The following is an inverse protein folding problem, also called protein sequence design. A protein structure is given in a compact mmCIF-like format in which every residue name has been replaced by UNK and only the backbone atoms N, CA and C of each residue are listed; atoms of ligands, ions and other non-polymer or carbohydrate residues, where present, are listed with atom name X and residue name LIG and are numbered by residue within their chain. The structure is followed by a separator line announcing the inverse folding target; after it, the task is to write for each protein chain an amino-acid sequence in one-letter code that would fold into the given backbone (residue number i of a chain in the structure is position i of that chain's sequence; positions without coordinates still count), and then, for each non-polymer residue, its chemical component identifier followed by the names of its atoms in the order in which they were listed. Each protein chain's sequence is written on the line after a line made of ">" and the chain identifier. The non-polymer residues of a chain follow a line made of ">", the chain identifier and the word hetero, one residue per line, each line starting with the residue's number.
data_IF_293016058693
#
_entry.id   IF_293016058693
#
_cell.length_a   1.000
_cell.length_b   1.000
_cell.length_c   1.000
_cell.angle_alpha   90.00
_cell.angle_beta   90.00
_cell.angle_gamma   90.00
#
_symmetry.space_group_name_H-M   'P 1'
#
loop_
_entity.id
_entity.type
_entity.pdbx_description
1 polymer ?
#
# COMPACT_ATOMS: atom_id res chain seq x y z
N UNK A 1 -53.23 -58.15 -13.24
CA UNK A 1 -52.95 -57.89 -12.20
C UNK A 1 -52.06 -59.10 -11.96
N UNK A 2 -50.24 -58.62 -11.01
CA UNK A 2 -49.27 -59.43 -10.91
C UNK A 2 -48.45 -58.75 -10.07
N UNK A 3 -48.75 -59.12 -8.80
CA UNK A 3 -47.60 -58.70 -7.79
C UNK A 3 -46.87 -59.96 -7.52
N UNK A 4 -45.56 -60.41 -7.34
CA UNK A 4 -44.73 -59.95 -6.18
C UNK A 4 -43.30 -59.13 -6.71
N UNK A 5 -42.99 -58.07 -5.77
CA UNK A 5 -41.23 -58.16 -5.59
C UNK A 5 -40.64 -59.45 -5.63
N UNK A 6 -39.09 -59.09 -5.88
CA UNK A 6 -38.14 -60.70 -5.48
C UNK A 6 -37.34 -59.59 -4.56
N UNK A 7 -36.34 -60.73 -3.90
CA UNK A 7 -35.39 -60.24 -2.15
C UNK A 7 -33.99 -60.41 -3.52
N UNK A 8 -33.06 -59.08 -2.63
CA UNK A 8 -31.70 -59.23 -2.60
C UNK A 8 -31.12 -60.62 -2.45
N UNK A 9 -29.59 -60.99 -2.76
CA UNK A 9 -28.39 -60.75 -1.99
C UNK A 9 -27.24 -60.47 -2.25
N UNK A 10 -26.30 -59.85 -1.96
CA UNK A 10 -24.84 -60.18 -1.69
C UNK A 10 -23.59 -59.95 -2.53
N UNK A 11 -22.94 -58.98 -2.58
CA UNK A 11 -21.32 -58.74 -2.53
C UNK A 11 -20.64 -59.26 -3.28
N UNK A 12 -20.19 -58.90 -4.14
CA UNK A 12 -18.48 -58.98 -4.16
C UNK A 12 -17.63 -57.95 -4.66
N UNK A 13 -15.80 -58.27 -4.07
CA UNK A 13 -14.62 -57.21 -4.17
C UNK A 13 -14.17 -57.37 -5.49
N UNK A 14 -13.75 -55.87 -6.05
CA UNK A 14 -12.82 -56.49 -6.95
C UNK A 14 -11.73 -55.15 -7.38
N UNK A 15 -10.31 -55.43 -6.96
CA UNK A 15 -9.85 -54.20 -6.40
C UNK A 15 -8.67 -54.06 -7.75
N UNK A 16 -8.48 -53.13 -8.35
CA UNK A 16 -6.83 -53.22 -9.17
C UNK A 16 -6.77 -50.91 -9.71
N UNK A 17 -6.82 -50.20 -8.25
CA UNK A 17 -5.16 -50.06 -8.56
C UNK A 17 -4.65 -49.20 -9.75
N UNK A 18 -4.55 -48.43 -10.33
CA UNK A 18 -3.19 -47.63 -10.65
C UNK A 18 -3.39 -46.05 -10.89
N UNK A 19 -2.33 -45.32 -10.03
CA UNK A 19 -1.40 -44.29 -10.15
C UNK A 19 -1.47 -42.84 -10.19
N UNK A 20 -2.27 -42.27 -9.22
CA UNK A 20 -1.47 -40.99 -8.66
C UNK A 20 -0.58 -40.38 -9.54
N UNK A 21 -0.81 -38.81 -9.76
CA UNK A 21 -0.39 -37.85 -8.37
C UNK A 21 -0.97 -36.37 -9.02
N UNK A 22 -0.64 -35.65 -8.00
CA UNK A 22 -1.48 -34.65 -7.15
C UNK A 22 -1.94 -33.12 -7.62
N UNK A 23 -2.95 -32.97 -7.21
CA UNK A 23 -3.45 -31.00 -7.41
C UNK A 23 -3.51 -30.89 -6.18
N UNK A 24 -2.96 -29.89 -5.75
CA UNK A 24 -2.47 -29.47 -4.15
C UNK A 24 -4.00 -28.75 -4.16
N UNK A 25 -4.54 -29.18 -2.95
CA UNK A 25 -6.00 -28.75 -1.74
C UNK A 25 -5.36 -27.35 -1.02
N UNK A 26 -6.30 -26.63 -1.71
CA UNK A 26 -7.01 -25.72 -0.49
C UNK A 26 -8.44 -25.25 -0.74
N UNK A 27 -9.11 -26.62 -0.99
CA UNK A 27 -10.78 -26.26 -0.39
C UNK A 27 -10.58 -26.62 1.11
N UNK A 28 -10.15 -25.58 2.03
CA UNK A 28 -11.33 -25.68 3.32
C UNK A 28 -12.72 -25.65 3.24
N UNK A 29 -12.86 -27.08 3.36
CA UNK A 29 -13.96 -27.47 4.03
C UNK A 29 -13.76 -26.86 5.43
N UNK A 30 -14.41 -25.35 6.09
CA UNK A 30 -14.76 -26.04 7.42
C UNK A 30 -16.26 -26.50 7.79
N UNK A 31 -15.97 -26.83 9.03
CA UNK A 31 -17.12 -26.94 9.75
C UNK A 31 -18.10 -26.59 10.34
N UNK A 32 -19.43 -26.72 10.43
CA UNK A 32 -21.21 -26.27 10.67
C UNK A 32 -20.91 -25.00 11.61
N UNK A 33 -21.63 -23.79 11.32
CA UNK A 33 -21.53 -22.78 11.97
C UNK A 33 -22.23 -23.32 13.19
N UNK A 34 -21.84 -22.56 14.27
CA UNK A 34 -22.26 -22.01 15.82
C UNK A 34 -21.79 -21.08 16.71
N UNK A 35 -20.78 -20.75 16.23
CA UNK A 35 -20.29 -19.37 17.38
C UNK A 35 -19.49 -18.30 16.28
N UNK A 36 -20.03 -18.13 15.35
CA UNK A 36 -19.18 -17.08 14.15
C UNK A 36 -20.36 -16.02 14.40
N UNK A 37 -21.24 -15.53 15.14
CA UNK A 37 -21.96 -14.74 14.77
C UNK A 37 -22.17 -13.23 15.76
N UNK A 38 -20.64 -12.90 15.81
CA UNK A 38 -20.45 -11.35 16.38
C UNK A 38 -20.18 -10.83 15.18
N UNK A 39 -21.07 -9.76 14.94
CA UNK A 39 -21.06 -8.62 14.65
C UNK A 39 -20.56 -8.47 12.70
N UNK A 40 -20.94 -9.12 11.84
CA UNK A 40 -20.49 -9.54 10.32
C UNK A 40 -20.98 -8.39 9.77
N UNK A 41 -21.23 -7.18 10.03
CA UNK A 41 -21.59 -6.31 9.59
C UNK A 41 -20.15 -5.22 9.53
N UNK A 42 -19.58 -5.17 10.73
CA UNK A 42 -18.52 -4.11 11.31
C UNK A 42 -17.93 -4.85 10.95
N UNK A 43 -16.87 -6.59 10.44
CA UNK A 43 -16.08 -6.96 10.12
C UNK A 43 -16.00 -6.71 8.47
N UNK A 44 -17.01 -6.85 8.21
CA UNK A 44 -17.38 -6.61 6.65
C UNK A 44 -17.15 -5.13 6.17
N UNK A 45 -17.62 -3.67 7.10
CA UNK A 45 -17.47 -2.59 7.05
C UNK A 45 -15.84 -2.78 7.08
N UNK A 46 -15.35 -2.65 7.87
CA UNK A 46 -13.63 -2.80 8.33
C UNK A 46 -13.14 -3.02 7.26
N UNK A 47 -13.35 -4.57 6.66
CA UNK A 47 -12.41 -4.57 5.51
C UNK A 47 -12.83 -3.88 4.72
N UNK A 48 -13.79 -3.27 3.88
CA UNK A 48 -13.92 -2.27 2.87
C UNK A 48 -13.38 -1.05 3.10
N UNK A 49 -13.53 -0.66 4.63
CA UNK A 49 -12.60 0.28 4.94
C UNK A 49 -11.35 0.28 4.38
N UNK A 50 -10.71 -0.84 4.74
CA UNK A 50 -9.28 -1.11 4.80
C UNK A 50 -9.25 -1.45 3.08
N UNK A 51 -9.90 -1.70 2.07
CA UNK A 51 -9.53 -1.84 0.87
C UNK A 51 -9.79 -0.39 0.50
N UNK A 52 -10.70 0.54 1.15
CA UNK A 52 -11.02 2.02 0.38
C UNK A 52 -9.49 3.34 0.54
N UNK A 53 -9.22 2.86 1.79
CA UNK A 53 -8.01 3.82 1.96
C UNK A 53 -6.44 3.24 1.73
N UNK A 54 -5.96 3.94 0.58
CA UNK A 54 -4.84 3.11 0.01
C UNK A 54 -3.26 4.44 0.84
N UNK A 55 -2.45 3.64 1.00
CA UNK A 55 -0.88 4.81 1.25
C UNK A 55 -0.96 5.86 0.17
N UNK A 56 -1.26 5.90 -1.04
CA UNK A 56 -1.42 6.67 -2.09
C UNK A 56 -2.43 7.78 -2.18
N UNK A 57 -3.61 8.00 -1.29
CA UNK A 57 -4.12 8.53 -0.97
C UNK A 57 -3.57 10.07 0.24
N UNK A 58 -2.73 9.32 1.15
CA UNK A 58 -2.32 9.61 2.08
C UNK A 58 -1.41 10.65 1.96
N UNK A 59 -0.62 10.39 0.53
CA UNK A 59 0.65 11.52 0.02
C UNK A 59 0.19 12.12 -1.32
N UNK A 60 -0.50 11.66 -1.70
CA UNK A 60 -1.05 11.97 -3.26
C UNK A 60 -2.03 13.49 -3.24
N UNK A 61 -2.76 13.31 -2.05
CA UNK A 61 -4.17 14.19 -2.05
C UNK A 61 -3.65 15.05 -1.32
N UNK A 62 -2.42 15.17 -0.48
CA UNK A 62 -1.98 16.44 0.21
C UNK A 62 -1.32 17.83 -0.91
N UNK A 63 -0.73 16.88 -1.87
CA UNK A 63 0.15 17.45 -3.08
C UNK A 63 -0.78 18.37 -3.77
N UNK A 64 -2.00 17.24 -4.30
CA UNK A 64 -3.10 18.42 -5.01
C UNK A 64 -3.24 19.03 -4.59
N UNK A 65 -3.76 18.85 -3.33
CA UNK A 65 -4.77 20.26 -2.78
C UNK A 65 -3.68 21.21 -2.70
N UNK A 66 -2.41 21.09 -1.94
CA UNK A 66 -1.67 21.97 -1.83
C UNK A 66 -1.15 22.99 -3.42
N UNK A 67 -1.65 22.05 -4.64
CA UNK A 67 -0.47 22.73 -5.75
C UNK A 67 -1.99 23.59 -6.25
N UNK A 68 -3.38 23.26 -5.90
CA UNK A 68 -4.57 24.14 -6.82
C UNK A 68 -5.18 24.90 -5.66
N UNK A 69 -4.38 25.32 -4.94
CA UNK A 69 -5.17 26.25 -3.83
C UNK A 69 -6.14 26.01 -2.75
N UNK A 70 -4.92 24.94 -2.03
CA UNK A 70 -5.48 24.26 -0.83
C UNK A 70 -7.15 23.64 -0.92
N UNK A 71 -7.66 24.52 0.18
CA UNK A 71 -9.02 24.05 0.50
C UNK A 71 -10.02 24.40 -0.69
N UNK A 72 -9.74 25.11 -1.82
CA UNK A 72 -10.63 25.42 -2.56
C UNK A 72 -10.71 23.99 -3.54
N UNK A 73 -9.52 23.53 -3.81
CA UNK A 73 -9.94 22.23 -4.69
C UNK A 73 -10.64 21.21 -3.76
N UNK A 74 -10.81 21.48 -2.68
CA UNK A 74 -12.08 20.12 -1.57
C UNK A 74 -13.69 20.33 -2.73
N UNK A 75 -14.11 21.71 -2.85
CA UNK A 75 -15.25 21.48 -3.51
C UNK A 75 -15.60 20.65 -4.46
N UNK A 76 -14.96 20.64 -5.49
CA UNK A 76 -15.39 19.82 -6.99
C UNK A 76 -14.95 18.35 -6.91
N UNK A 77 -13.32 18.67 -5.39
CA UNK A 77 -13.38 16.88 -5.16
C UNK A 77 -15.01 15.97 -4.78
N UNK A 78 -14.91 17.11 -3.82
CA UNK A 78 -15.86 16.37 -2.33
C UNK A 78 -17.77 16.01 -3.81
N UNK A 79 -18.20 16.86 -4.46
CA UNK A 79 -18.47 17.09 -5.51
C UNK A 79 -18.30 15.92 -6.51
N UNK A 80 -17.63 15.53 -7.29
CA UNK A 80 -17.19 14.38 -7.86
C UNK A 80 -17.25 13.24 -7.46
N UNK A 81 -16.58 13.33 -6.02
CA UNK A 81 -16.84 11.80 -4.83
C UNK A 81 -18.34 11.28 -4.67
N UNK A 82 -19.39 12.82 -4.65
CA UNK A 82 -20.83 12.25 -4.46
C UNK A 82 -21.00 11.87 -5.99
N UNK A 83 -21.40 12.45 -6.45
CA UNK A 83 -21.56 12.50 -8.23
C UNK A 83 -21.49 11.32 -8.68
N UNK A 84 -19.81 10.63 -8.63
CA UNK A 84 -19.61 9.33 -9.62
C UNK A 84 -18.51 8.59 -8.45
N UNK A 85 -18.31 9.05 -7.54
CA UNK A 85 -17.75 7.87 -6.57
C UNK A 85 -18.34 6.92 -5.69
N UNK A 86 -19.66 7.83 -5.08
CA UNK A 86 -20.68 7.05 -4.67
C UNK A 86 -21.40 5.76 -5.62
N UNK A 87 -21.85 6.22 -6.00
CA UNK A 87 -22.66 5.73 -7.35
C UNK A 87 -21.87 4.47 -7.87
N UNK A 88 -20.84 4.70 -8.03
CA UNK A 88 -19.73 3.52 -9.17
C UNK A 88 -19.54 2.73 -7.82
N UNK A 89 -18.59 3.12 -6.77
CA UNK A 89 -18.66 2.16 -5.39
C UNK A 89 -20.09 1.53 -5.24
N UNK A 90 -21.24 2.17 -5.17
CA UNK A 90 -22.57 1.41 -5.19
C UNK A 90 -22.89 0.40 -5.83
N UNK A 91 -22.20 0.92 -7.23
CA UNK A 91 -22.81 -0.64 -8.39
C UNK A 91 -21.86 -1.42 -8.18
N UNK A 92 -20.48 -1.09 -7.88
CA UNK A 92 -19.68 -2.24 -7.76
C UNK A 92 -20.01 -3.23 -6.85
N UNK A 93 -20.50 -2.76 -5.31
CA UNK A 93 -21.16 -3.82 -4.71
C UNK A 93 -22.36 -4.20 -4.68
N UNK A 94 -23.63 -3.67 -5.42
CA UNK A 94 -24.65 -4.22 -5.92
C UNK A 94 -24.39 -5.27 -6.89
N UNK A 95 -23.10 -5.15 -7.96
CA UNK A 95 -22.90 -6.19 -8.81
C UNK A 95 -21.87 -7.66 -8.04
N UNK A 96 -21.13 -7.15 -6.61
CA UNK A 96 -20.61 -8.19 -6.15
C UNK A 96 -21.45 -9.13 -5.61
N UNK A 97 -22.43 -8.52 -4.77
CA UNK A 97 -23.70 -8.97 -3.66
C UNK A 97 -24.81 -10.15 -4.77
N UNK A 98 -24.78 -9.66 -6.08
CA UNK A 98 -25.70 -10.18 -6.74
C UNK A 98 -25.37 -11.55 -7.22
N UNK A 99 -24.07 -11.23 -7.65
CA UNK A 99 -23.74 -12.79 -8.62
C UNK A 99 -22.38 -13.54 -7.77
N UNK A 100 -22.32 -12.98 -6.77
CA UNK A 100 -21.57 -14.11 -5.67
C UNK A 100 -19.98 -14.15 -6.65
N UNK A 101 -19.63 -13.88 -7.62
CA UNK A 101 -18.87 -14.11 -8.45
C UNK A 101 -17.64 -13.54 -8.49
N UNK A 102 -16.37 -14.09 -9.14
CA UNK A 102 -15.37 -12.80 -9.55
C UNK A 102 -15.29 -12.24 -10.83
N UNK A 103 -15.09 -10.99 -10.60
CA UNK A 103 -15.40 -9.79 -12.12
C UNK A 103 -15.29 -10.11 -13.14
N UNK A 104 -14.02 -10.94 -13.73
CA UNK A 104 -14.70 -11.15 -14.84
C UNK A 104 -15.64 -12.54 -15.66
N UNK A 105 -15.93 -13.19 -14.60
CA UNK A 105 -17.35 -14.25 -14.57
C UNK A 105 -18.49 -13.33 -14.80
N UNK A 106 -18.22 -11.99 -13.76
CA UNK A 106 -19.86 -11.71 -13.79
C UNK A 106 -20.01 -10.64 -14.97
N UNK A 107 -19.21 -9.89 -15.41
CA UNK A 107 -19.02 -9.23 -16.97
C UNK A 107 -19.61 -10.36 -18.17
N UNK A 108 -18.67 -11.39 -18.46
CA UNK A 108 -19.11 -12.61 -19.31
C UNK A 108 -20.83 -12.87 -19.10
N UNK A 109 -21.35 -13.35 -17.80
CA UNK A 109 -22.98 -13.22 -17.46
C UNK A 109 -23.88 -12.01 -17.82
N UNK A 110 -23.46 -11.08 -17.74
CA UNK A 110 -24.28 -9.88 -17.67
C UNK A 110 -24.28 -9.38 -19.21
N UNK A 111 -23.37 -9.21 -19.58
CA UNK A 111 -22.92 -8.86 -21.34
C UNK A 111 -21.67 -9.43 -21.44
N UNK A 112 -21.46 -10.58 -22.69
CA UNK A 112 -20.44 -11.36 -23.27
C UNK A 112 -19.38 -10.39 -23.54
N UNK A 113 -19.98 -9.20 -24.48
CA UNK A 113 -19.03 -8.13 -25.21
C UNK A 113 -17.98 -7.52 -23.91
N UNK A 114 -18.51 -7.11 -22.89
CA UNK A 114 -17.76 -6.52 -21.66
C UNK A 114 -16.56 -7.84 -21.33
N UNK A 115 -16.51 -8.94 -21.45
CA UNK A 115 -16.07 -10.17 -20.99
C UNK A 115 -14.54 -9.74 -20.99
N UNK A 116 -13.82 -9.09 -21.34
CA UNK A 116 -12.27 -8.38 -21.78
C UNK A 116 -11.89 -7.41 -21.04
N UNK A 117 -13.01 -6.30 -20.62
CA UNK A 117 -13.23 -5.35 -19.85
C UNK A 117 -12.47 -6.23 -18.19
N UNK A 118 -13.32 -7.14 -18.02
CA UNK A 118 -12.65 -8.14 -16.42
C UNK A 118 -11.64 -8.13 -16.26
N UNK A 119 -11.28 -9.24 -17.14
CA UNK A 119 -9.72 -9.48 -18.00
C UNK A 119 -8.58 -8.38 -17.62
N UNK A 120 -9.06 -7.52 -18.33
CA UNK A 120 -7.87 -6.42 -18.27
C UNK A 120 -7.75 -5.27 -16.95
N UNK A 121 -8.92 -5.47 -16.16
CA UNK A 121 -9.24 -5.01 -14.54
C UNK A 121 -8.80 -6.32 -13.88
N UNK A 122 -8.33 -7.19 -14.28
CA UNK A 122 -8.11 -8.30 -13.12
C UNK A 122 -6.58 -8.26 -12.79
N UNK A 123 -6.21 -8.05 -14.68
CA UNK A 123 -4.68 -8.00 -14.56
C UNK A 123 -4.12 -6.89 -14.18
N UNK A 124 -4.36 -5.45 -14.48
CA UNK A 124 -4.16 -4.16 -13.63
C UNK A 124 -4.19 -4.66 -11.92
N UNK A 125 -5.48 -5.04 -11.46
CA UNK A 125 -5.08 -5.11 -10.19
C UNK A 125 -4.17 -6.15 -9.67
N UNK A 126 -3.85 -6.88 -10.06
CA UNK A 126 -2.72 -7.73 -10.28
C UNK A 126 -1.60 -7.56 -10.22
N UNK A 127 -1.03 -6.48 -10.86
CA UNK A 127 -0.05 -5.46 -11.31
C UNK A 127 0.24 -4.57 -10.33
N UNK A 128 -0.66 -4.15 -9.79
CA UNK A 128 -0.98 -2.81 -8.70
C UNK A 128 -0.35 -3.94 -7.94
N UNK A 129 -0.69 -5.04 -7.00
CA UNK A 129 -1.05 -5.48 -5.84
C UNK A 129 0.24 -6.23 -5.99
N UNK A 130 0.91 -6.19 -6.66
CA UNK A 130 2.93 -6.93 -7.03
C UNK A 130 3.57 -5.46 -6.11
N UNK A 131 3.34 -4.77 -7.21
CA UNK A 131 4.18 -3.13 -6.75
C UNK A 131 4.05 -3.01 -5.14
N UNK A 132 2.18 -2.89 -4.98
CA UNK A 132 2.16 -2.19 -3.29
C UNK A 132 2.89 -3.54 -2.70
N UNK A 133 2.98 -4.59 -2.94
CA UNK A 133 3.79 -5.94 -2.26
C UNK A 133 5.23 -5.21 -1.89
N UNK A 134 5.67 -4.57 -2.84
CA UNK A 134 6.88 -3.96 -2.74
C UNK A 134 7.29 -2.84 -1.69
N UNK A 135 6.32 -2.07 -2.00
CA UNK A 135 6.62 -1.11 -1.16
C UNK A 135 6.11 -0.79 0.60
N UNK A 136 5.50 -2.26 0.65
CA UNK A 136 5.35 -2.55 1.73
C UNK A 136 6.42 -3.28 2.29
N UNK A 137 7.28 -3.91 1.72
CA UNK A 137 8.46 -4.84 2.08
C UNK A 137 9.23 -3.48 2.56
N UNK A 138 9.21 -2.01 1.16
CA UNK A 138 10.38 -1.49 2.10
C UNK A 138 10.00 -0.77 3.53
N UNK A 139 8.92 -0.40 3.35
CA UNK A 139 8.61 -0.24 4.65
C UNK A 139 8.88 -0.67 5.72
N UNK A 140 8.46 -2.11 6.00
CA UNK A 140 8.73 -3.15 7.13
C UNK A 140 10.07 -3.14 7.04
N UNK A 141 11.20 -3.00 6.11
CA UNK A 141 12.67 -2.91 6.60
C UNK A 141 12.84 -1.63 7.26
N UNK A 142 12.45 0.12 6.53
CA UNK A 142 12.44 0.44 7.58
C UNK A 142 11.78 0.91 9.10
N UNK A 143 10.70 0.11 9.19
CA UNK A 143 9.99 -0.07 10.45
C UNK A 143 11.02 -1.00 11.19
N UNK A 144 11.45 -2.17 10.79
CA UNK A 144 12.61 -2.82 11.87
C UNK A 144 13.89 -1.85 11.85
N UNK A 145 14.27 -1.22 11.42
CA UNK A 145 15.46 -0.42 11.05
C UNK A 145 15.32 0.48 12.60
N UNK A 146 13.94 0.94 12.51
CA UNK A 146 13.47 2.03 13.83
C UNK A 146 13.50 1.39 14.90
N UNK A 147 12.78 -0.08 15.32
CA UNK A 147 12.37 -0.72 16.23
C UNK A 147 13.87 -0.97 16.88
N UNK A 148 14.93 -1.67 15.97
CA UNK A 148 16.01 -1.96 16.62
C UNK A 148 16.65 -0.46 17.02
N UNK A 149 16.65 0.75 16.94
CA UNK A 149 17.26 1.54 17.28
C UNK A 149 18.44 2.31 16.45
N UNK A 150 18.30 1.77 15.00
CA UNK A 150 19.69 2.30 13.94
C UNK A 150 18.85 3.64 13.27
N UNK A 151 17.80 4.29 13.66
CA UNK A 151 16.93 5.83 13.19
C UNK A 151 18.24 6.71 12.58
N UNK A 152 18.63 6.44 13.92
CA UNK A 152 19.95 7.69 14.17
C UNK A 152 21.17 7.52 12.63
N UNK A 153 21.41 6.33 12.06
CA UNK A 153 21.91 5.94 10.69
C UNK A 153 21.56 7.21 9.70
N UNK A 154 20.40 6.93 8.99
CA UNK A 154 19.72 8.42 8.48
C UNK A 154 19.84 9.99 8.43
N UNK A 155 19.87 10.12 9.73
CA UNK A 155 20.21 11.70 10.14
C UNK A 155 21.54 12.15 9.89
N UNK A 156 22.65 11.11 9.58
CA UNK A 156 23.77 11.11 9.54
C UNK A 156 24.65 10.96 8.07
N UNK A 157 25.50 11.28 7.98
CA UNK A 157 26.53 11.47 6.64
C UNK A 157 27.39 10.08 6.57
N UNK A 158 27.68 9.76 7.83
CA UNK A 158 28.53 9.12 7.83
C UNK A 158 28.46 7.30 7.81
N UNK A 159 27.75 7.12 6.53
CA UNK A 159 27.08 5.54 6.11
C UNK A 159 28.10 5.68 5.34
N UNK A 160 28.35 4.08 4.48
CA UNK A 160 29.09 3.77 3.62
C UNK A 160 28.20 3.99 2.18
N UNK A 161 26.98 4.03 2.12
CA UNK A 161 25.92 3.97 0.60
C UNK A 161 26.24 5.87 0.62
N UNK A 162 26.56 6.57 1.78
CA UNK A 162 26.62 8.21 1.43
C UNK A 162 27.80 8.92 1.27
N UNK A 163 27.35 9.37 -0.22
CA UNK A 163 28.91 10.37 -0.99
C UNK A 163 28.70 11.79 0.04
N UNK A 164 30.22 12.29 0.46
CA UNK A 164 30.40 13.36 0.96
C UNK A 164 30.34 14.71 0.52
N UNK A 165 31.04 14.39 -0.57
CA UNK A 165 30.70 15.72 -1.33
C UNK A 165 29.03 16.03 -1.55
N UNK A 166 28.05 15.16 -1.80
CA UNK A 166 26.67 15.72 -1.52
C UNK A 166 25.71 15.44 -0.50
N UNK A 167 25.87 14.48 0.61
CA UNK A 167 25.47 14.52 1.97
C UNK A 167 25.29 15.87 2.68
N UNK A 168 24.08 16.53 3.13
CA UNK A 168 24.09 16.98 4.15
C UNK A 168 23.43 16.65 5.45
N UNK A 169 24.09 17.25 6.41
CA UNK A 169 23.42 16.86 7.83
C UNK A 169 22.86 18.06 8.42
N UNK A 170 21.82 18.25 8.29
CA UNK A 170 20.83 19.01 9.32
C UNK A 170 21.18 19.28 10.30
N UNK A 171 21.33 18.48 11.48
CA UNK A 171 21.93 18.67 12.64
C UNK A 171 23.01 19.32 13.13
N UNK A 172 24.17 19.31 12.41
CA UNK A 172 25.15 19.33 12.19
C UNK A 172 25.58 20.97 11.76
N UNK A 173 25.09 21.64 10.54
CA UNK A 173 24.68 22.52 9.87
C UNK A 173 24.46 23.89 11.14
N UNK A 174 22.80 23.17 11.82
CA UNK A 174 22.64 23.96 13.36
C UNK A 174 23.83 24.29 13.89
N UNK A 175 24.47 23.27 14.55
CA UNK A 175 25.43 23.77 15.31
C UNK A 175 26.02 24.31 14.83
N UNK A 176 26.94 24.30 13.45
CA UNK A 176 27.93 25.27 12.85
C UNK A 176 27.52 26.69 12.83
N UNK A 177 26.14 26.61 12.44
CA UNK A 177 25.51 28.33 12.40
C UNK A 177 25.22 28.63 13.71
N UNK A 178 24.58 28.13 15.39
CA UNK A 178 24.77 28.95 16.03
C UNK A 178 25.80 28.91 17.29
N UNK A 179 27.23 27.61 16.84
CA UNK A 179 28.37 28.06 17.59
C UNK A 179 29.01 29.52 17.20
N UNK A 180 28.93 29.84 15.73
CA UNK A 180 29.72 30.91 15.26
C UNK A 180 29.00 32.32 15.67
N UNK A 181 27.77 32.02 15.69
CA UNK A 181 27.02 33.65 16.13
C UNK A 181 26.78 33.72 17.85
N UNK A 182 27.91 33.05 18.71
CA UNK A 182 28.06 33.08 19.83
C UNK A 182 29.58 34.24 19.95
N UNK A 183 30.26 33.96 18.77
CA UNK A 183 31.67 34.42 19.03
C UNK A 183 31.88 35.47 17.61
N UNK A 184 30.71 36.29 17.16
CA UNK A 184 30.56 37.31 16.69
C UNK A 184 30.35 38.52 17.22
N UNK A 185 31.70 39.59 17.99
CA UNK A 185 31.45 40.47 18.47
C UNK A 185 30.63 42.29 17.55
N UNK A 186 30.19 42.29 17.95
CA UNK A 186 29.20 43.48 17.13
C UNK A 186 29.89 44.43 15.99
N UNK A 187 31.32 44.24 15.86
CA UNK A 187 31.98 44.61 14.49
C UNK A 187 31.69 44.25 13.09
N UNK A 188 31.46 42.82 13.15
CA UNK A 188 31.74 42.08 11.85
C UNK A 188 29.93 42.77 11.13
N UNK A 189 29.78 43.84 10.51
CA UNK A 189 28.77 44.53 9.74
C UNK A 189 28.64 43.70 8.27
N UNK A 190 28.62 41.99 8.32
CA UNK A 190 27.70 41.47 7.50
C UNK A 190 27.77 39.97 8.11
N UNK A 191 26.05 39.14 8.05
CA UNK A 191 26.26 38.02 8.32
C UNK A 191 26.67 36.98 7.87
N UNK A 192 27.83 36.31 8.13
CA UNK A 192 28.36 35.57 8.03
C UNK A 192 27.55 34.30 7.63
N UNK A 193 27.51 33.98 6.51
CA UNK A 193 26.48 32.66 6.32
C UNK A 193 27.55 30.91 6.03
N UNK A 194 27.21 30.80 7.39
CA UNK A 194 27.94 29.38 7.48
C UNK A 194 27.46 27.82 6.89
N UNK A 195 28.40 27.24 6.40
CA UNK A 195 27.98 25.82 5.86
C UNK A 195 28.99 24.90 6.06
N UNK A 196 28.19 23.67 6.62
CA UNK A 196 28.83 22.58 7.17
C UNK A 196 29.01 21.73 6.38
N UNK A 197 30.10 21.52 6.15
CA UNK A 197 30.41 20.26 4.29
C UNK A 197 31.85 19.61 4.52
N UNK A 198 31.60 18.31 4.24
CA UNK A 198 32.99 16.98 4.48
C UNK A 198 33.42 17.15 5.72
N UNK A 199 32.81 17.21 6.95
CA UNK A 199 33.03 17.38 8.39
C UNK A 199 33.42 18.89 9.07
N UNK A 200 33.52 19.56 7.91
CA UNK A 200 34.37 21.24 8.77
C UNK A 200 32.94 22.01 8.13
N UNK A 201 33.03 23.05 9.20
CA UNK A 201 32.04 24.31 8.94
C UNK A 201 33.24 25.53 8.28
N UNK A 202 32.21 25.80 7.05
CA UNK A 202 33.05 26.84 6.26
C UNK A 202 32.51 28.12 5.88
N UNK A 203 33.21 29.32 6.17
CA UNK A 203 32.12 30.66 5.47
C UNK A 203 32.09 30.51 4.49
N UNK A 204 30.70 30.81 3.78
CA UNK A 204 29.81 30.70 2.36
C UNK A 204 30.80 31.73 1.42
N UNK A 205 31.15 32.85 2.20
CA UNK A 205 32.25 33.69 1.31
C UNK A 205 33.49 32.48 0.65
N UNK A 206 34.34 32.14 1.23
CA UNK A 206 35.29 31.41 1.14
C UNK A 206 35.32 30.80 0.45
N UNK A 207 34.08 29.87 0.60
CA UNK A 207 33.90 28.93 -0.90
C UNK A 207 33.80 29.49 -2.37
N UNK A 208 33.57 30.59 -2.35
CA UNK A 208 32.94 31.21 -4.10
C UNK A 208 34.67 31.97 -3.74
N UNK A 209 34.99 32.23 -3.37
CA UNK A 209 36.85 32.51 -3.45
C UNK A 209 37.47 31.39 -4.15
N UNK A 210 37.00 29.74 -3.79
CA UNK A 210 37.62 28.90 -4.28
C UNK A 210 37.45 28.24 -5.64
N UNK A 211 36.54 28.78 -6.29
CA UNK A 211 36.01 28.18 -8.33
C UNK A 211 36.61 29.08 -8.82
#
# INVERSE_FOLDING_TARGET
>A
MSSPSATTPTKSRSSAMSVSSPAPSSTSQEPPDEERQFDKGIEFLLSALGMSVGLGNIWRFPTRAYENGGSVFLIPYIICAILFGLPGVYLEFALGQYQGKSPPFVYSRIMPILEGFGWVAAILITTVSIYLMLVIAWISVYMFNVIIGNSSSWGKCDNAWNDVATCFNIPAQETCKHGHQRNLNSTDMEPKKFVYMNGSCHDRKIIRLTE
#
